data_IF_475348109027
#
_entry.id   IF_475348109027
#
_cell.length_a   1.000
_cell.length_b   1.000
_cell.length_c   1.000
_cell.angle_alpha   90.00
_cell.angle_beta   90.00
_cell.angle_gamma   90.00
#
_symmetry.space_group_name_H-M   'P 1'
#
loop_
_entity.id
_entity.type
_entity.pdbx_description
1 polymer ?
#
# COMPACT_ATOMS: atom_id res chain seq x y z
N UNK A 1 -6.65 -13.09 1.23
CA UNK A 1 -5.74 -12.08 0.39
C UNK A 1 -6.35 -11.95 -0.98
N UNK A 2 -5.97 -13.03 -1.51
CA UNK A 2 -5.86 -12.96 -3.03
C UNK A 2 -7.58 -12.71 -3.19
N UNK A 3 -8.66 -13.21 -3.04
CA UNK A 3 -10.15 -13.41 -2.77
C UNK A 3 -10.74 -11.70 -2.99
N UNK A 4 -9.68 -11.03 -2.02
CA UNK A 4 -10.35 -9.78 -0.98
C UNK A 4 -9.89 -9.04 -2.43
N UNK A 5 -8.25 -9.36 -2.81
CA UNK A 5 -7.70 -7.83 -3.43
C UNK A 5 -8.15 -7.99 -5.17
N UNK A 6 -8.83 -9.33 -5.27
CA UNK A 6 -9.75 -9.38 -6.58
C UNK A 6 -11.01 -8.57 -6.78
N UNK A 7 -11.76 -8.92 -5.85
CA UNK A 7 -13.14 -8.03 -5.25
C UNK A 7 -12.87 -6.25 -5.06
N UNK A 8 -11.99 -6.11 -4.27
CA UNK A 8 -11.45 -4.82 -4.39
C UNK A 8 -11.01 -4.14 -6.03
N UNK A 9 -10.47 -5.09 -6.53
CA UNK A 9 -10.12 -4.56 -7.85
C UNK A 9 -11.13 -4.66 -8.96
N UNK A 10 -12.07 -5.35 -8.84
CA UNK A 10 -13.12 -5.32 -9.73
C UNK A 10 -14.55 -3.85 -8.65
N UNK A 11 -14.52 -3.72 -7.94
CA UNK A 11 -15.27 -2.46 -7.35
C UNK A 11 -14.38 -1.37 -7.84
N UNK A 12 -13.10 -1.39 -7.82
CA UNK A 12 -12.20 -0.23 -8.15
C UNK A 12 -12.16 0.41 -9.56
N UNK A 13 -12.42 -0.69 -10.48
CA UNK A 13 -12.74 -0.53 -12.06
C UNK A 13 -14.58 -0.11 -12.68
N UNK A 14 -15.25 0.00 -11.99
CA UNK A 14 -16.64 0.13 -11.95
C UNK A 14 -17.11 1.53 -11.55
N UNK A 15 -17.83 2.10 -12.19
CA UNK A 15 -18.61 3.53 -11.63
C UNK A 15 -19.04 3.42 -10.21
N UNK A 16 -19.18 2.03 -9.78
CA UNK A 16 -19.76 2.00 -8.20
C UNK A 16 -18.98 2.79 -7.26
N UNK A 17 -17.77 3.36 -7.36
CA UNK A 17 -16.73 3.83 -6.81
C UNK A 17 -17.60 5.13 -6.15
N UNK A 18 -18.48 5.75 -6.97
CA UNK A 18 -19.04 7.11 -6.94
C UNK A 18 -20.38 7.37 -6.35
N UNK A 19 -20.91 5.83 -6.73
CA UNK A 19 -22.23 5.55 -5.88
C UNK A 19 -21.69 5.30 -4.56
N UNK A 20 -20.88 4.51 -4.44
CA UNK A 20 -20.57 4.07 -2.63
C UNK A 20 -20.01 5.45 -1.94
N UNK A 21 -19.72 6.51 -2.48
CA UNK A 21 -19.21 7.87 -2.23
C UNK A 21 -20.55 8.83 -1.72
N UNK A 22 -21.05 8.62 -2.30
CA UNK A 22 -22.75 9.70 -2.46
C UNK A 22 -23.43 8.84 -1.54
N UNK A 23 -24.34 7.38 -2.27
CA UNK A 23 -25.23 6.75 -1.53
C UNK A 23 -24.92 6.16 0.11
N UNK A 24 -23.91 5.60 -0.08
CA UNK A 24 -23.34 4.71 1.33
C UNK A 24 -22.94 5.91 2.01
N UNK A 25 -21.46 6.09 2.03
CA UNK A 25 -20.76 7.35 2.54
C UNK A 25 -21.43 8.41 3.27
N UNK A 26 -22.55 9.19 2.21
CA UNK A 26 -23.16 10.70 2.02
C UNK A 26 -22.25 11.18 1.68
N UNK A 27 -21.14 11.05 1.24
CA UNK A 27 -20.43 12.27 0.85
C UNK A 27 -21.11 13.59 0.07
N UNK A 28 -21.09 14.67 0.57
CA UNK A 28 -21.41 15.61 -0.61
C UNK A 28 -20.27 15.76 -1.78
N UNK A 29 -21.53 15.99 -2.92
CA UNK A 29 -20.39 16.13 -4.20
C UNK A 29 -18.87 16.53 -4.41
N UNK A 30 -19.14 17.47 -3.79
CA UNK A 30 -17.66 18.33 -3.75
C UNK A 30 -16.56 17.69 -3.03
N UNK A 31 -16.92 16.70 -1.96
CA UNK A 31 -15.96 15.83 -1.23
C UNK A 31 -16.09 15.10 -1.72
N UNK A 32 -16.64 14.05 -2.66
CA UNK A 32 -16.56 12.97 -3.19
C UNK A 32 -15.52 12.72 -4.30
N UNK A 33 -15.42 14.35 -5.48
CA UNK A 33 -14.63 14.77 -6.05
C UNK A 33 -12.83 14.97 -5.39
N UNK A 34 -13.45 15.18 -4.15
CA UNK A 34 -11.83 15.16 -3.50
C UNK A 34 -10.89 13.72 -3.40
N UNK A 35 -12.17 13.05 -2.94
CA UNK A 35 -11.80 11.67 -2.54
C UNK A 35 -11.38 10.88 -3.62
N UNK A 36 -11.55 11.36 -4.85
CA UNK A 36 -11.41 10.34 -6.01
C UNK A 36 -9.58 10.12 -6.24
N UNK A 37 -9.32 10.92 -6.23
CA UNK A 37 -8.15 11.13 -6.27
C UNK A 37 -7.05 9.97 -5.47
N UNK A 38 -7.04 10.03 -4.14
CA UNK A 38 -6.42 9.83 -2.77
C UNK A 38 -6.97 7.93 -3.56
N UNK A 39 -7.85 7.98 -3.66
CA UNK A 39 -8.45 6.78 -3.49
C UNK A 39 -8.28 5.75 -4.89
N UNK A 40 -8.15 6.09 -6.19
CA UNK A 40 -6.68 5.63 -7.03
C UNK A 40 -5.58 5.55 -6.54
N UNK A 41 -4.78 6.07 -5.83
CA UNK A 41 -3.94 6.09 -5.63
C UNK A 41 -3.55 5.06 -3.98
N UNK A 42 -4.90 4.56 -3.19
CA UNK A 42 -5.19 3.74 -2.32
C UNK A 42 -5.36 2.46 -2.82
N UNK A 43 -5.94 2.46 -4.05
CA UNK A 43 -6.15 1.12 -4.70
C UNK A 43 -5.00 0.26 -5.31
N UNK A 44 -3.83 0.94 -5.53
CA UNK A 44 -2.56 0.48 -5.67
C UNK A 44 -2.28 -0.36 -4.55
N UNK A 45 -2.57 0.11 -3.40
CA UNK A 45 -1.66 -0.87 -1.94
C UNK A 45 -2.67 -2.62 -2.29
N UNK A 46 -3.61 -3.00 -2.05
CA UNK A 46 -3.92 -4.08 -2.61
C UNK A 46 -3.17 -4.90 -3.05
N UNK A 47 -2.87 -4.59 -4.51
CA UNK A 47 -1.81 -5.13 -5.35
C UNK A 47 -0.51 -5.57 -4.80
N UNK A 48 -0.04 -4.07 -4.12
CA UNK A 48 1.29 -4.32 -3.14
C UNK A 48 1.66 -5.11 -2.44
N UNK A 49 0.47 -5.52 -1.79
CA UNK A 49 -0.20 -6.13 -0.67
C UNK A 49 0.14 -7.69 -0.65
N UNK A 50 -0.47 -7.87 -1.60
CA UNK A 50 -0.46 -9.01 -2.00
C UNK A 50 1.41 -9.61 -2.56
N UNK A 51 1.96 -9.29 -3.52
CA UNK A 51 3.36 -9.47 -3.53
C UNK A 51 4.02 -9.26 -2.12
N UNK A 52 3.55 -8.25 -0.99
CA UNK A 52 4.46 -8.16 0.01
C UNK A 52 4.06 -9.61 0.86
N UNK A 53 2.93 -10.46 0.39
CA UNK A 53 2.49 -11.62 1.63
C UNK A 53 3.14 -12.65 0.95
N UNK A 54 3.48 -12.68 -0.54
CA UNK A 54 4.08 -13.69 -1.29
C UNK A 54 5.54 -13.90 -0.65
N UNK A 55 6.65 -12.71 -0.49
CA UNK A 55 8.16 -12.49 0.17
C UNK A 55 7.75 -12.54 1.47
N UNK A 56 7.07 -12.18 1.96
CA UNK A 56 6.79 -12.58 3.63
C UNK A 56 6.59 -13.95 4.14
N UNK A 57 5.76 -15.17 3.12
CA UNK A 57 5.54 -15.82 3.67
C UNK A 57 7.18 -17.14 3.40
N UNK A 58 7.76 -16.57 2.28
CA UNK A 58 8.86 -17.68 1.73
C UNK A 58 9.93 -16.43 2.93
N UNK A 59 10.58 -15.80 3.76
CA UNK A 59 11.02 -15.87 4.48
C UNK A 59 11.12 -16.60 5.59
N UNK A 60 9.43 -15.95 6.23
CA UNK A 60 8.98 -16.88 7.39
C UNK A 60 9.42 -18.56 7.22
N UNK A 61 9.05 -19.06 6.06
CA UNK A 61 9.30 -20.81 6.04
C UNK A 61 11.09 -20.88 6.03
N UNK A 62 12.18 -19.44 5.72
CA UNK A 62 12.97 -19.54 5.73
C UNK A 62 13.76 -19.05 7.57
N UNK A 63 12.97 -19.00 8.05
CA UNK A 63 12.86 -18.73 9.35
C UNK A 63 13.89 -17.50 9.38
N UNK A 64 13.51 -16.08 8.71
CA UNK A 64 14.35 -15.01 8.51
C UNK A 64 13.20 -14.19 8.82
N UNK A 65 12.59 -14.13 9.94
CA UNK A 65 11.55 -13.79 10.68
C UNK A 65 12.13 -11.84 10.73
N UNK A 66 13.38 -11.92 11.40
CA UNK A 66 14.02 -10.91 11.49
C UNK A 66 13.97 -9.56 10.65
N UNK A 67 13.73 -10.01 9.35
CA UNK A 67 14.00 -9.45 7.95
C UNK A 67 12.40 -9.02 7.48
N UNK A 68 11.24 -9.68 8.04
CA UNK A 68 10.08 -8.82 8.16
C UNK A 68 10.06 -7.93 8.65
N UNK A 69 10.65 -8.08 10.34
CA UNK A 69 10.23 -7.26 11.41
C UNK A 69 10.78 -5.60 10.70
N UNK A 70 12.42 -5.26 10.51
CA UNK A 70 12.76 -4.68 10.13
C UNK A 70 12.24 -4.03 8.53
N UNK A 71 11.44 -4.53 7.76
CA UNK A 71 10.79 -4.25 6.75
C UNK A 71 9.59 -3.50 7.04
N UNK A 72 8.71 -4.12 8.34
CA UNK A 72 7.73 -3.09 9.18
C UNK A 72 7.73 -2.29 9.71
N UNK A 73 8.96 -1.92 10.08
CA UNK A 73 10.12 -0.57 10.57
C UNK A 73 10.02 0.06 9.54
N UNK A 74 10.42 -0.31 8.20
CA UNK A 74 10.72 0.83 7.47
C UNK A 74 9.31 1.17 6.57
N UNK A 75 8.11 0.20 6.75
CA UNK A 75 7.32 0.51 6.21
C UNK A 75 6.64 1.59 7.14
N UNK A 76 6.51 1.61 8.17
CA UNK A 76 6.38 3.14 9.45
C UNK A 76 7.32 3.84 8.97
N UNK A 77 7.79 4.01 9.53
CA UNK A 77 9.25 4.94 9.08
C UNK A 77 8.85 5.56 7.48
N UNK A 78 9.11 4.74 7.06
CA UNK A 78 8.43 5.34 5.48
C UNK A 78 7.66 6.72 5.29
N UNK A 79 6.05 5.89 5.97
CA UNK A 79 5.16 6.67 6.10
C UNK A 79 5.32 7.51 6.62
N UNK A 80 5.95 7.61 7.80
CA UNK A 80 5.60 9.11 8.86
C UNK A 80 6.91 10.27 8.36
N UNK A 81 8.16 9.23 7.60
CA UNK A 81 8.78 10.33 6.91
C UNK A 81 8.29 11.29 6.19
N UNK A 82 7.60 10.29 4.62
CA UNK A 82 7.03 10.88 3.69
C UNK A 82 5.96 11.68 4.02
N UNK A 83 5.02 11.62 5.01
CA UNK A 83 4.05 12.24 5.83
C UNK A 83 4.38 13.66 5.80
N UNK A 84 5.45 13.47 7.11
CA UNK A 84 5.91 14.76 7.28
C UNK A 84 6.89 15.64 6.38
N UNK A 85 7.22 15.08 5.32
CA UNK A 85 7.57 15.49 4.06
C UNK A 85 6.70 16.19 3.52
N UNK A 86 5.93 15.62 2.78
CA UNK A 86 4.58 16.28 2.16
C UNK A 86 3.82 16.93 2.72
N UNK A 87 3.20 16.93 3.82
CA UNK A 87 2.57 18.04 4.62
C UNK A 87 3.61 19.23 4.97
N UNK A 88 4.90 18.82 5.38
CA UNK A 88 5.63 20.31 5.31
C UNK A 88 6.19 21.25 4.31
N UNK A 89 6.09 20.61 3.03
CA UNK A 89 6.74 21.02 1.79
C UNK A 89 5.52 21.58 1.04
N UNK A 90 4.71 20.68 0.95
CA UNK A 90 3.42 20.82 -0.54
C UNK A 90 2.08 21.49 0.22
N UNK A 91 1.30 21.90 -0.67
CA UNK A 91 0.09 22.39 -0.22
C UNK A 91 -1.05 21.32 -0.72
N UNK A 92 -0.87 20.50 -0.29
CA UNK A 92 -1.64 19.05 -0.67
C UNK A 92 -2.50 18.83 0.26
N UNK A 93 -3.56 18.31 0.21
CA UNK A 93 -4.79 18.38 0.71
C UNK A 93 -3.99 17.14 1.34
N UNK A 94 -4.41 17.06 2.91
CA UNK A 94 -3.96 15.90 3.94
C UNK A 94 -4.48 14.35 3.79
N UNK A 95 -5.33 14.16 2.98
CA UNK A 95 -5.95 13.37 2.75
C UNK A 95 -4.99 12.46 1.48
N UNK A 96 -4.68 13.22 0.63
CA UNK A 96 -3.82 12.82 -0.65
C UNK A 96 -2.04 12.26 -0.02
N UNK A 97 -2.12 13.66 0.76
CA UNK A 97 -0.59 13.65 1.43
C UNK A 97 -0.60 11.88 1.96
N UNK A 98 -2.10 12.05 3.04
CA UNK A 98 -1.87 10.49 3.52
C UNK A 98 -1.61 8.91 2.55
N UNK A 99 -2.52 9.17 1.12
CA UNK A 99 -2.72 8.07 0.16
C UNK A 99 -1.15 8.03 -0.52
N UNK A 100 -0.37 8.99 -0.62
CA UNK A 100 1.09 9.03 -1.04
C UNK A 100 1.83 8.55 -0.17
N UNK A 101 1.72 8.79 1.31
CA UNK A 101 2.30 8.13 2.16
C UNK A 101 2.60 6.67 2.31
N UNK A 102 1.28 6.18 2.53
CA UNK A 102 0.72 5.37 2.38
C UNK A 102 1.41 4.25 1.22
N UNK A 103 1.42 4.82 0.11
CA UNK A 103 1.83 4.69 -1.36
C UNK A 103 3.76 4.26 -1.17
N UNK A 104 3.91 5.14 -0.85
CA UNK A 104 5.19 4.89 -0.86
C UNK A 104 6.12 4.02 0.16
N UNK A 105 5.38 3.76 1.63
CA UNK A 105 6.54 3.40 3.02
C UNK A 105 5.66 1.94 2.26
N UNK A 106 4.40 1.62 1.77
CA UNK A 106 4.35 0.18 1.30
C UNK A 106 5.30 -0.42 0.48
N UNK A 107 5.33 0.14 -0.58
CA UNK A 107 6.40 0.30 -1.88
C UNK A 107 7.79 -0.34 -1.64
N UNK A 108 8.42 0.51 -0.65
CA UNK A 108 9.30 0.46 0.06
C UNK A 108 9.96 -0.78 0.89
N UNK A 109 9.05 -1.00 1.44
CA UNK A 109 8.85 -1.98 2.61
C UNK A 109 8.71 -3.45 1.38
N UNK A 110 7.98 -3.05 0.34
CA UNK A 110 7.55 -4.24 -0.21
C UNK A 110 9.17 -4.82 -0.95
N UNK A 111 9.60 -3.77 -1.71
CA UNK A 111 11.18 -3.73 -2.95
C UNK A 111 12.29 -4.39 -1.28
N UNK A 112 12.21 -3.86 -0.14
CA UNK A 112 13.26 -3.90 0.86
C UNK A 112 12.98 -5.80 0.92
N UNK A 113 11.74 -5.98 1.18
CA UNK A 113 11.38 -7.75 1.49
C UNK A 113 11.17 -8.49 0.10
N UNK A 114 11.30 -8.14 -1.38
CA UNK A 114 11.05 -8.74 -2.61
C UNK A 114 13.17 -8.78 -2.25
N UNK A 115 13.81 -7.90 -2.29
CA UNK A 115 15.16 -8.05 -2.25
C UNK A 115 16.31 -9.22 -1.73
N UNK A 116 15.30 -9.41 -0.35
CA UNK A 116 15.82 -10.48 0.04
C UNK A 116 15.58 -11.57 0.14
N UNK A 117 14.42 -12.09 0.06
CA UNK A 117 13.66 -12.77 -0.78
C UNK A 117 14.20 -13.09 -2.15
N UNK A 118 14.95 -12.42 -2.57
CA UNK A 118 15.37 -13.07 -4.05
C UNK A 118 17.46 -13.54 -3.46
N UNK A 119 17.57 -13.19 -2.51
CA UNK A 119 18.68 -13.47 -1.86
C UNK A 119 18.71 -14.61 -1.33
N UNK A 120 17.51 -15.37 -0.63
CA UNK A 120 17.32 -16.51 0.09
C UNK A 120 17.42 -17.59 -0.98
N UNK A 121 16.74 -17.08 -2.28
CA UNK A 121 16.56 -18.49 -3.34
C UNK A 121 17.75 -18.45 -4.13
N UNK A 122 18.65 -17.65 -4.30
CA UNK A 122 19.91 -17.87 -4.75
C UNK A 122 21.12 -18.51 -3.92
N UNK A 123 21.06 -18.42 -2.39
CA UNK A 123 21.56 -18.82 -1.74
C UNK A 123 21.43 -20.25 -1.44
N UNK A 124 20.41 -20.76 -1.69
CA UNK A 124 19.48 -22.23 -1.89
C UNK A 124 20.31 -22.70 -2.88
N UNK A 125 20.48 -22.11 -4.10
CA UNK A 125 21.29 -22.84 -5.45
C UNK A 125 22.49 -23.06 -5.85
N UNK A 126 23.33 -22.55 -4.50
CA UNK A 126 24.60 -22.72 -4.29
C UNK A 126 24.85 -23.79 -3.38
#
# INVERSE_FOLDING_TARGET
>A
VIVTTAVLALIATTPLLTMIYVHIYGLRPDLAEFARVPTYVLMSLPFIAVAYSLYRSALITARQNVKVTISTMMEVGGIAGTMILLVGLTDLNGALAAALSMAAGRSFSTLYLRWNARRLVVSMRS
#
